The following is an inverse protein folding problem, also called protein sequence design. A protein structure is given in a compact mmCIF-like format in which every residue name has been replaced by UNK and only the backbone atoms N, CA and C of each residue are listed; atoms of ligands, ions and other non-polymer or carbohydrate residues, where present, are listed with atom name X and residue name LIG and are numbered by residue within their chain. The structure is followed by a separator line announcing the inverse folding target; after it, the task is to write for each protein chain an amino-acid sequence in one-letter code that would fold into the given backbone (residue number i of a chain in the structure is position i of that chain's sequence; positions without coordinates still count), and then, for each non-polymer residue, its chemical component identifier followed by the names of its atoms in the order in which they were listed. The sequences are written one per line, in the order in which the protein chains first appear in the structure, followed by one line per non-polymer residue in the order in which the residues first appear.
data_IF_204015656852
#
_entry.id   IF_204015656852
#
_cell.length_a   1.000
_cell.length_b   1.000
_cell.length_c   1.000
_cell.angle_alpha   90.00
_cell.angle_beta   90.00
_cell.angle_gamma   90.00
#
_symmetry.space_group_name_H-M   'P 1'
#
loop_
_entity.id
_entity.type
_entity.pdbx_description
1 polymer ?
#
# COMPACT_ATOMS: atom_id res chain seq x y z
N UNK A 1 -5.85 -10.94 10.43
CA UNK A 1 -4.86 -9.62 10.36
C UNK A 1 -3.82 -9.67 10.29
N UNK A 2 -2.69 -10.33 11.10
CA UNK A 2 -1.61 -9.89 11.39
C UNK A 2 -0.95 -10.58 10.63
N UNK A 3 -1.51 -11.93 9.34
CA UNK A 3 -0.92 -12.66 8.51
C UNK A 3 -0.95 -11.95 7.33
N UNK A 4 -1.97 -10.99 7.28
CA UNK A 4 -2.39 -9.76 6.50
C UNK A 4 -0.83 -9.01 6.00
N UNK A 5 -1.07 -8.16 7.50
CA UNK A 5 -0.23 -7.26 7.71
C UNK A 5 1.56 -7.63 7.61
N UNK A 6 1.58 -9.23 7.67
CA UNK A 6 2.79 -9.90 7.70
C UNK A 6 3.43 -9.75 6.01
N UNK A 7 2.08 -10.11 4.97
CA UNK A 7 2.39 -9.90 3.53
C UNK A 7 2.50 -8.72 3.11
N UNK A 8 1.82 -7.66 3.69
CA UNK A 8 2.02 -6.11 3.30
C UNK A 8 3.49 -5.96 3.36
N UNK A 9 3.62 -6.10 4.70
CA UNK A 9 5.22 -5.61 5.17
C UNK A 9 6.34 -6.45 4.08
N UNK A 10 6.20 -7.71 3.79
CA UNK A 10 7.37 -8.43 2.96
C UNK A 10 7.18 -8.06 1.45
N UNK A 11 6.11 -7.60 0.68
CA UNK A 11 5.98 -7.39 -0.37
C UNK A 11 6.39 -6.00 -0.71
N UNK A 12 6.16 -4.61 0.45
CA UNK A 12 6.61 -3.51 0.50
C UNK A 12 8.41 -3.79 0.01
N UNK A 13 8.98 -4.90 0.93
CA UNK A 13 10.34 -4.79 0.97
C UNK A 13 10.64 -5.43 -0.42
N UNK A 14 10.43 -6.03 -0.98
CA UNK A 14 10.03 -6.43 -2.01
C UNK A 14 10.28 -5.37 -3.28
N UNK A 15 9.29 -4.60 -3.04
CA UNK A 15 9.23 -3.25 -3.82
C UNK A 15 10.33 -2.38 -3.63
N UNK A 16 10.42 -2.00 -2.47
CA UNK A 16 11.78 -1.12 -2.02
C UNK A 16 12.98 -1.83 -3.17
N UNK A 17 13.36 -3.29 -2.68
CA UNK A 17 13.88 -3.77 -3.23
C UNK A 17 14.10 -3.84 -4.89
N UNK A 18 13.44 -3.74 -5.07
CA UNK A 18 12.96 -4.15 -6.94
C UNK A 18 13.53 -2.68 -7.21
N UNK A 19 12.60 -1.38 -6.98
CA UNK A 19 12.71 0.04 -7.28
C UNK A 19 13.70 1.15 -7.03
N UNK A 20 14.22 0.30 -5.61
CA UNK A 20 15.66 1.34 -5.16
C UNK A 20 16.77 0.96 -5.93
N UNK A 21 17.33 -0.09 -6.45
CA UNK A 21 18.00 -0.26 -6.93
C UNK A 21 18.37 0.91 -8.35
N UNK A 22 17.54 1.08 -9.20
CA UNK A 22 17.39 2.78 -10.17
C UNK A 22 17.84 3.80 -9.83
N UNK A 23 17.48 4.27 -8.33
CA UNK A 23 18.27 5.10 -7.85
C UNK A 23 19.60 4.77 -7.00
N UNK A 24 19.86 3.72 -6.47
CA UNK A 24 21.20 3.53 -6.51
C UNK A 24 21.99 3.48 -7.95
N UNK A 25 21.61 3.09 -8.86
CA UNK A 25 21.98 2.89 -9.88
C UNK A 25 22.50 4.93 -10.52
N UNK A 26 21.11 5.80 -10.59
CA UNK A 26 21.62 7.08 -10.51
C UNK A 26 22.42 7.63 -9.89
N UNK A 27 22.44 7.05 -8.52
CA UNK A 27 23.24 7.91 -7.81
C UNK A 27 24.62 7.57 -8.12
N UNK A 28 25.02 5.74 -8.22
CA UNK A 28 26.48 5.84 -8.55
C UNK A 28 27.01 6.90 -9.82
N UNK A 29 25.98 6.79 -10.80
CA UNK A 29 25.99 7.19 -12.18
C UNK A 29 26.61 9.30 -12.03
N UNK A 30 26.14 9.54 -10.91
CA UNK A 30 26.09 10.89 -10.55
C UNK A 30 24.56 12.03 -11.58
N UNK A 31 24.08 11.03 -11.79
CA UNK A 31 22.72 11.90 -12.48
C UNK A 31 21.92 11.90 -11.22
N UNK A 32 20.79 13.25 -11.35
CA UNK A 32 19.81 13.04 -10.69
C UNK A 32 18.59 11.74 -10.72
N UNK A 33 17.94 11.74 -9.38
CA UNK A 33 17.14 11.00 -9.00
C UNK A 33 15.38 11.10 -10.14
N UNK A 34 15.27 9.69 -10.55
CA UNK A 34 14.08 9.86 -11.38
C UNK A 34 12.95 9.91 -10.45
N UNK A 35 12.10 11.41 -10.08
CA UNK A 35 11.04 11.33 -9.04
C UNK A 35 9.86 10.14 -8.73
N UNK A 36 9.54 9.34 -10.53
CA UNK A 36 8.97 8.14 -10.33
C UNK A 36 9.47 7.14 -9.32
N UNK A 37 10.45 6.91 -9.35
CA UNK A 37 11.38 5.46 -8.66
C UNK A 37 11.44 6.00 -7.18
N UNK A 38 11.84 7.56 -7.37
CA UNK A 38 11.57 7.89 -5.89
C UNK A 38 10.46 8.11 -5.02
N UNK A 39 8.97 8.23 -5.63
CA UNK A 39 7.87 7.71 -5.52
C UNK A 39 7.55 6.94 -4.74
N UNK A 40 7.74 5.69 -5.48
CA UNK A 40 7.04 4.23 -4.88
C UNK A 40 8.31 3.40 -4.29
N UNK A 41 9.32 3.79 -4.30
CA UNK A 41 10.23 3.76 -2.98
C UNK A 41 9.90 3.94 -1.84
N UNK A 42 9.61 5.50 -1.63
CA UNK A 42 9.28 6.07 0.02
C UNK A 42 7.59 5.92 -0.04
N UNK A 43 6.91 5.70 -1.11
CA UNK A 43 5.73 5.07 -1.09
C UNK A 43 5.77 3.69 -0.19
N UNK A 44 6.81 3.16 -0.50
CA UNK A 44 6.84 1.54 -0.12
C UNK A 44 7.18 1.56 1.98
N UNK A 45 8.51 2.20 1.64
CA UNK A 45 8.84 2.47 2.70
C UNK A 45 7.59 3.02 3.80
N UNK A 46 7.03 3.87 3.56
CA UNK A 46 5.98 4.52 4.46
C UNK A 46 4.93 3.51 4.89
N UNK A 47 4.15 2.90 3.65
CA UNK A 47 3.56 1.41 3.76
C UNK A 47 3.87 0.13 4.78
N UNK A 48 5.61 -0.03 4.72
CA UNK A 48 5.92 -0.94 5.40
C UNK A 48 6.04 -0.67 6.89
N UNK A 49 6.36 -0.02 7.29
CA UNK A 49 6.56 0.90 8.37
C UNK A 49 5.27 1.28 9.07
N UNK A 50 4.10 1.53 8.11
CA UNK A 50 2.56 1.34 8.71
C UNK A 50 2.24 -0.11 8.89
N UNK A 51 2.58 -0.92 8.15
CA UNK A 51 2.32 -2.55 7.89
C UNK A 51 2.79 -3.04 8.91
N UNK A 52 3.98 -2.64 10.03
CA UNK A 52 4.43 -3.32 11.14
C UNK A 52 3.95 -2.27 12.24
N UNK A 53 3.68 -1.25 12.47
CA UNK A 53 2.72 -0.74 13.00
C UNK A 53 1.41 -1.52 13.84
N UNK A 54 0.99 -1.58 12.37
CA UNK A 54 -0.45 -1.95 12.56
C UNK A 54 -0.78 -4.01 12.54
N UNK A 55 0.68 -4.36 12.85
CA UNK A 55 0.93 -5.51 13.65
C UNK A 55 0.61 -5.65 15.07
N UNK A 56 1.12 -4.24 15.47
CA UNK A 56 0.77 -4.27 17.13
C UNK A 56 -0.61 -4.66 17.55
N UNK A 57 -0.86 -4.97 19.01
CA UNK A 57 -2.05 -4.67 19.35
C UNK A 57 -3.27 -3.74 19.59
N UNK A 58 -3.17 -2.95 18.55
CA UNK A 58 -3.61 -1.17 18.73
C UNK A 58 -5.05 -1.77 18.20
N UNK A 59 -6.00 -0.70 18.84
CA UNK A 59 -7.36 -1.10 18.52
C UNK A 59 -7.66 -0.19 17.18
N UNK A 60 -7.47 -1.41 15.92
CA UNK A 60 -7.48 -1.11 14.62
C UNK A 60 -8.13 0.00 14.03
N UNK A 61 -9.53 -0.43 14.72
CA UNK A 61 -10.90 0.67 13.92
C UNK A 61 -10.45 1.82 13.38
N UNK A 62 -9.71 2.79 14.19
CA UNK A 62 -9.61 4.20 13.56
C UNK A 62 -8.83 4.56 12.38
N UNK A 63 -8.35 3.18 11.68
CA UNK A 63 -6.96 3.81 11.11
C UNK A 63 -7.16 3.29 9.71
N UNK A 64 -8.37 2.77 9.74
CA UNK A 64 -8.71 2.78 8.30
C UNK A 64 -8.33 3.75 6.78
N UNK A 65 -7.93 4.62 7.76
CA UNK A 65 -7.67 6.16 6.49
C UNK A 65 -6.56 5.82 6.15
N UNK A 66 -5.55 5.37 6.90
CA UNK A 66 -4.11 5.51 6.78
C UNK A 66 -3.83 4.05 5.73
N UNK A 67 -4.92 2.92 5.82
CA UNK A 67 -5.06 1.95 4.87
C UNK A 67 -5.39 2.24 3.50
N UNK A 68 -6.19 2.88 3.50
CA UNK A 68 -6.95 3.72 2.26
C UNK A 68 -5.89 5.02 1.68
N UNK A 69 -4.92 5.44 2.00
CA UNK A 69 -4.02 6.18 1.73
C UNK A 69 -2.75 5.46 1.24
N UNK A 70 -2.39 4.28 2.07
CA UNK A 70 -1.42 3.54 1.44
C UNK A 70 -1.94 2.97 0.04
N UNK A 71 -3.07 2.36 0.18
CA UNK A 71 -4.03 2.25 -1.50
C UNK A 71 -3.90 2.94 -2.50
N UNK A 72 -4.06 4.16 -1.92
CA UNK A 72 -4.38 5.19 -3.17
C UNK A 72 -2.71 5.60 -3.53
N UNK A 73 -1.87 5.49 -2.31
CA UNK A 73 -0.26 5.81 -2.87
C UNK A 73 0.09 4.47 -4.06
N UNK A 74 -0.06 3.48 -3.73
CA UNK A 74 0.34 2.37 -4.03
C UNK A 74 -0.72 2.23 -5.63
N UNK A 75 -1.82 2.80 -5.96
CA UNK A 75 -2.65 2.61 -7.22
C UNK A 75 -1.86 4.03 -7.99
N UNK A 76 -1.67 4.77 -7.36
CA UNK A 76 -0.87 5.54 -8.30
C UNK A 76 0.59 5.18 -8.60
N UNK A 77 1.05 4.74 -8.17
CA UNK A 77 2.38 3.84 -8.39
C UNK A 77 2.11 3.02 -9.49
N UNK A 78 1.09 1.90 -9.45
CA UNK A 78 0.92 1.04 -10.16
C UNK A 78 -0.08 1.58 -11.82
N UNK A 79 -0.65 2.89 -11.79
CA UNK A 79 -0.96 3.41 -12.59
C UNK A 79 0.25 4.04 -13.71
N UNK A 80 1.27 4.46 -12.91
CA UNK A 80 3.00 5.12 -13.29
C UNK A 80 3.32 4.17 -13.88
N UNK A 81 3.89 2.92 -13.67
CA UNK A 81 4.78 1.87 -13.92
C UNK A 81 3.64 0.58 -14.75
N UNK A 82 2.26 0.46 -14.36
CA UNK A 82 1.38 -0.53 -15.26
C UNK A 82 1.86 0.03 -16.71
N UNK A 83 1.61 1.64 -16.64
CA UNK A 83 1.52 2.20 -17.81
C UNK A 83 2.51 1.92 -18.79
N UNK A 84 3.91 1.96 -18.35
CA UNK A 84 5.15 1.29 -19.26
C UNK A 84 5.65 0.33 -19.11
N UNK A 85 5.25 -0.69 -18.20
CA UNK A 85 5.75 -2.12 -18.58
C UNK A 85 5.23 -3.10 -18.77
N UNK A 86 4.00 -2.82 -18.53
CA UNK A 86 2.77 -4.02 -18.92
C UNK A 86 2.53 -4.58 -20.56
N UNK A 87 2.27 -3.28 -21.55
CA UNK A 87 2.42 -3.34 -22.35
C UNK A 87 3.78 -3.18 -23.69
N UNK A 88 5.24 -2.95 -23.05
CA UNK A 88 6.25 -2.97 -23.63
C UNK A 88 7.05 -3.77 -24.16
N UNK A 89 7.46 -4.19 -25.16
CA UNK A 89 7.78 -4.83 -25.74
C UNK A 89 9.22 -5.61 -25.32
N UNK A 90 9.85 -6.04 -24.10
CA UNK A 90 11.13 -6.55 -23.77
C UNK A 90 12.27 -6.13 -24.71
N UNK A 91 12.30 -6.56 -26.06
CA UNK A 91 13.31 -7.19 -26.88
C UNK A 91 14.31 -7.25 -26.71
N UNK A 92 14.29 -8.55 -25.40
CA UNK A 92 15.47 -9.44 -24.96
C UNK A 92 16.26 -7.95 -23.44
N UNK A 93 15.90 -6.77 -23.30
CA UNK A 93 16.25 -6.09 -22.19
C UNK A 93 15.78 -7.19 -20.73
N UNK A 94 16.16 -7.29 -20.56
CA UNK A 94 16.27 -7.81 -18.78
C UNK A 94 15.65 -7.04 -18.00
N UNK A 95 16.25 -5.80 -17.90
CA UNK A 95 15.21 -4.68 -17.07
C UNK A 95 13.97 -4.13 -16.98
N UNK A 96 13.78 -4.65 -18.22
CA UNK A 96 12.07 -4.20 -18.53
C UNK A 96 11.11 -5.50 -18.21
N UNK A 97 11.23 -6.49 -18.36
CA UNK A 97 11.26 -8.03 -17.93
C UNK A 97 11.35 -8.03 -16.25
N UNK A 98 11.98 -7.70 -15.83
CA UNK A 98 11.84 -7.30 -14.36
C UNK A 98 11.07 -6.52 -13.90
N UNK A 99 10.72 -5.58 -14.76
CA UNK A 99 9.89 -4.49 -14.32
C UNK A 99 8.61 -4.57 -14.44
N UNK A 100 8.56 -5.35 -15.68
CA UNK A 100 7.18 -6.53 -15.51
C UNK A 100 7.21 -7.33 -14.50
N UNK A 101 7.76 -7.67 -14.34
CA UNK A 101 7.43 -8.69 -13.30
C UNK A 101 7.13 -8.01 -11.93
N UNK A 102 7.96 -7.01 -11.23
CA UNK A 102 7.94 -5.95 -10.14
C UNK A 102 6.42 -4.88 -10.10
N UNK A 103 6.05 -4.74 -11.77
CA UNK A 103 4.44 -4.43 -11.68
C UNK A 103 3.61 -5.42 -11.13
N UNK A 104 3.89 -6.28 -11.21
CA UNK A 104 2.59 -7.36 -10.65
C UNK A 104 2.66 -7.74 -9.32
N UNK A 105 3.96 -7.68 -8.64
CA UNK A 105 3.92 -7.77 -6.84
C UNK A 105 3.31 -6.36 -7.08
N UNK A 106 3.56 -4.91 -7.30
CA UNK A 106 2.69 -3.60 -7.13
C UNK A 106 1.20 -4.03 -7.07
N UNK A 107 0.60 -4.69 -7.88
CA UNK A 107 -0.53 -5.34 -8.01
C UNK A 107 -0.95 -5.36 -7.22
N UNK A 108 -0.32 -6.52 -6.56
CA UNK A 108 -0.61 -7.85 -5.18
C UNK A 108 -0.79 -7.05 -4.51
N UNK A 109 1.00 -5.91 -3.86
CA UNK A 109 0.67 -5.26 -2.70
C UNK A 109 -0.54 -4.17 -2.74
N UNK A 110 -0.95 -3.33 -3.98
CA UNK A 110 -1.54 -2.57 -3.90
C UNK A 110 -3.44 -3.43 -3.77
N UNK A 111 -3.66 -4.61 -4.04
CA UNK A 111 -5.10 -4.97 -3.71
C UNK A 111 -5.33 -5.83 -1.98
N UNK A 112 -3.60 -5.71 -1.62
CA UNK A 112 -4.15 -5.73 -0.31
C UNK A 112 -4.29 -4.92 0.66
N UNK A 113 -3.88 -3.63 0.05
CA UNK A 113 -4.21 -2.34 0.83
C UNK A 113 -5.32 -1.92 0.80
N UNK A 114 -6.14 -2.33 -0.50
CA UNK A 114 -7.35 -2.13 -0.68
C UNK A 114 -8.24 -2.79 0.35
N UNK A 115 -8.22 -4.47 0.30
CA UNK A 115 -8.84 -5.06 1.21
C UNK A 115 -8.62 -4.84 2.55
N UNK A 116 -7.36 -4.25 2.99
CA UNK A 116 -7.53 -4.16 4.60
C UNK A 116 -8.24 -2.56 4.80
N UNK A 117 -8.37 -1.83 3.78
CA UNK A 117 -8.92 -0.57 4.25
C UNK A 117 -10.69 -0.75 3.83
N UNK A 118 -11.10 -1.70 2.72
CA UNK A 118 -12.35 -2.00 2.56
C UNK A 118 -13.12 -2.67 4.06
N UNK A 119 -12.01 -3.93 4.61
CA UNK A 119 -12.10 -4.53 5.94
C UNK A 119 -12.37 -3.39 7.04
N UNK A 120 -11.29 -2.13 6.97
CA UNK A 120 -11.33 -1.59 8.28
C UNK A 120 -12.68 -0.63 8.33
N UNK A 121 -12.75 0.03 6.94
CA UNK A 121 -14.53 0.99 6.77
C UNK A 121 -15.20 0.36 7.21
N UNK A 122 -15.56 -1.36 6.66
CA UNK A 122 -16.86 -1.83 6.87
C UNK A 122 -17.03 -1.81 8.52
N UNK A 123 -15.96 -2.25 9.27
CA UNK A 123 -15.94 -2.49 10.81
C UNK A 123 -16.12 -1.17 11.58
N UNK A 124 -15.66 -0.01 10.93
CA UNK A 124 -16.06 1.50 11.57
C UNK A 124 -17.16 1.96 11.36
N UNK A 125 -18.20 1.33 10.20
CA UNK A 125 -19.13 1.89 9.81
C UNK A 125 -20.56 0.81 10.98
N UNK A 126 -20.19 -0.49 10.83
CA UNK A 126 -20.71 -1.03 11.50
C UNK A 126 -20.56 -0.98 13.16
N UNK A 127 -19.58 -0.33 13.15
CA UNK A 127 -19.38 0.47 15.03
C UNK A 127 -20.45 1.64 15.09
N UNK A 128 -20.12 2.61 14.17
CA UNK A 128 -20.93 3.74 14.02
C UNK A 128 -22.31 2.98 14.34
N UNK A 129 -22.93 2.40 13.82
CA UNK A 129 -24.33 2.22 13.51
C UNK A 129 -24.38 0.95 15.10
N UNK A 130 -24.05 0.39 15.43
CA UNK A 130 -24.25 0.09 16.83
C UNK A 130 -24.06 1.37 18.04
N UNK A 131 -23.60 2.38 17.69
CA UNK A 131 -23.31 2.95 19.00
C UNK A 131 -24.85 4.39 18.29
N UNK A 132 -25.03 4.25 17.47
CA UNK A 132 -26.81 5.02 17.64
C UNK A 132 -27.54 4.23 17.56
N UNK A 133 -27.71 2.74 17.88
CA UNK A 133 -28.86 2.52 18.07
C UNK A 133 -29.19 2.20 19.86
N UNK A 134 -28.28 2.63 20.26
CA UNK A 134 -28.18 2.56 21.98
C UNK A 134 -28.22 3.97 22.50
N UNK A 135 -28.15 4.89 21.87
CA UNK A 135 -28.62 6.48 22.06
C UNK A 135 -30.13 6.56 22.07
N UNK A 136 -30.62 5.54 21.58
CA UNK A 136 -32.28 5.90 21.20
C UNK A 136 -33.21 5.26 22.65
N UNK A 137 -32.69 4.62 23.47
CA UNK A 137 -33.27 4.18 24.74
C UNK A 137 -32.79 4.77 25.69
N UNK A 138 -33.02 6.25 26.23
CA UNK A 138 -33.11 6.85 27.75
C UNK A 138 -34.72 7.11 27.90
N UNK A 139 -35.24 6.27 28.62
CA UNK A 139 -36.49 6.43 29.24
C UNK A 139 -36.63 7.94 29.77
N UNK A 140 -37.30 8.98 29.57
CA UNK A 140 -37.51 10.09 29.97
C UNK A 140 -38.20 9.31 31.16
N UNK A 141 -37.38 9.40 32.69
CA UNK A 141 -38.43 9.62 33.60
C UNK A 141 -38.69 10.74 33.97
N UNK A 142 -40.02 10.87 34.27
CA UNK A 142 -41.05 11.99 34.63
C UNK A 142 -41.19 11.77 36.01
#
# INVERSE_FOLDING_TARGET
RFFIRFLQFILGIAIIGLYAQDLHKAHKAGVGYDPKWMYVTVTAVLASVWALFCMLPIKAWFFFVFDFLAFFLYLVAFGIFGKMYIKEDPEGNKGIIRMRNAVWVLVVETAFWLGTASYGGFIFWKSRKARNSHAGHSPSHV
#
